data_IF_513140978114
#
_entry.id   IF_513140978114
#
_cell.length_a   1.000
_cell.length_b   1.000
_cell.length_c   1.000
_cell.angle_alpha   90.00
_cell.angle_beta   90.00
_cell.angle_gamma   90.00
#
_symmetry.space_group_name_H-M   'P 1'
#
loop_
_entity.id
_entity.type
_entity.pdbx_description
1 polymer ?
#
# COMPACT_ATOMS: atom_id res chain seq x y z
N UNK A 1 -82.35 2.04 0.39
CA UNK A 1 -81.80 2.55 -0.67
C UNK A 1 -81.94 4.21 -0.71
N UNK A 2 -80.63 4.07 -0.90
CA UNK A 2 -80.42 5.49 -1.20
C UNK A 2 -79.43 6.27 -2.40
N UNK A 3 -79.94 7.08 -3.08
CA UNK A 3 -79.06 7.73 -3.57
C UNK A 3 -78.10 7.31 -5.31
N UNK A 4 -78.41 7.86 -6.29
CA UNK A 4 -77.60 7.97 -7.50
C UNK A 4 -78.25 8.75 -8.75
N UNK A 5 -77.60 9.91 -8.72
CA UNK A 5 -78.38 10.48 -9.78
C UNK A 5 -76.82 11.26 -10.13
N UNK A 6 -76.22 10.65 -11.69
CA UNK A 6 -75.37 11.17 -12.62
C UNK A 6 -76.12 11.29 -14.19
N UNK A 7 -75.65 11.11 -15.23
CA UNK A 7 -74.98 12.67 -15.76
C UNK A 7 -75.82 13.75 -16.24
N UNK A 8 -75.27 14.78 -17.46
CA UNK A 8 -74.33 14.46 -18.22
C UNK A 8 -74.41 16.02 -18.76
N UNK A 9 -72.58 16.61 -18.72
CA UNK A 9 -72.19 16.70 -19.53
C UNK A 9 -71.59 17.77 -20.65
N UNK A 10 -71.07 19.05 -20.56
CA UNK A 10 -70.03 19.36 -21.18
C UNK A 10 -70.96 20.63 -22.68
N UNK A 11 -70.13 21.66 -22.83
CA UNK A 11 -70.10 22.18 -23.73
C UNK A 11 -70.48 23.63 -24.09
N UNK A 12 -70.47 24.59 -22.75
CA UNK A 12 -70.45 26.30 -22.92
C UNK A 12 -69.21 26.48 -22.67
N UNK A 13 -68.00 26.46 -23.18
CA UNK A 13 -67.17 26.90 -24.24
C UNK A 13 -67.16 28.50 -23.74
N UNK A 14 -65.87 28.88 -23.64
CA UNK A 14 -65.22 30.22 -23.88
C UNK A 14 -65.90 31.63 -23.27
N UNK A 15 -65.05 31.63 -21.68
CA UNK A 15 -64.58 32.73 -21.74
C UNK A 15 -63.98 32.86 -19.93
N UNK A 16 -62.89 33.23 -20.15
CA UNK A 16 -62.44 33.06 -19.30
C UNK A 16 -60.89 32.61 -18.75
N UNK A 17 -59.75 32.72 -19.64
CA UNK A 17 -58.64 32.38 -19.02
C UNK A 17 -57.65 33.24 -18.88
N UNK A 18 -56.86 33.89 -18.29
CA UNK A 18 -55.43 33.04 -18.31
C UNK A 18 -55.08 33.51 -16.55
N UNK A 19 -53.63 32.71 -16.33
CA UNK A 19 -52.66 33.28 -15.63
C UNK A 19 -52.74 32.49 -14.18
N UNK A 20 -52.42 31.06 -13.39
CA UNK A 20 -51.12 31.11 -13.35
C UNK A 20 -50.77 29.61 -13.27
N UNK A 21 -50.19 28.97 -13.83
CA UNK A 21 -49.51 27.74 -13.75
C UNK A 21 -48.83 27.37 -12.50
N UNK A 22 -49.00 27.08 -11.47
CA UNK A 22 -48.13 27.03 -10.05
C UNK A 22 -47.75 25.24 -10.12
N UNK A 23 -46.74 25.65 -10.90
CA UNK A 23 -45.85 24.72 -10.78
C UNK A 23 -45.74 23.87 -9.71
N UNK A 24 -46.43 22.88 -9.42
CA UNK A 24 -45.57 21.91 -7.90
C UNK A 24 -44.04 21.72 -8.81
N UNK A 25 -43.39 22.92 -7.64
CA UNK A 25 -41.66 22.40 -7.83
C UNK A 25 -41.89 21.36 -6.68
N UNK A 26 -41.71 19.72 -6.72
CA UNK A 26 -40.96 19.31 -5.92
C UNK A 26 -39.49 20.12 -5.49
N UNK A 27 -39.68 21.05 -4.47
CA UNK A 27 -38.03 20.85 -3.67
C UNK A 27 -37.99 19.85 -3.72
N UNK A 28 -37.01 19.27 -4.43
CA UNK A 28 -35.77 18.88 -4.15
C UNK A 28 -35.00 19.75 -3.72
N UNK A 29 -34.48 19.60 -2.32
CA UNK A 29 -33.49 19.94 -1.81
C UNK A 29 -32.25 19.14 -2.84
N UNK A 30 -32.17 20.60 -3.46
CA UNK A 30 -30.89 20.25 -4.02
C UNK A 30 -30.09 20.57 -2.71
N UNK A 31 -29.43 19.04 -2.28
CA UNK A 31 -28.29 19.33 -1.56
C UNK A 31 -27.48 20.45 -2.13
N UNK A 32 -27.16 21.67 -1.75
CA UNK A 32 -26.36 22.44 -1.59
C UNK A 32 -24.44 21.54 -1.17
N UNK A 33 -24.12 21.33 -2.25
CA UNK A 33 -23.21 20.48 -1.64
C UNK A 33 -22.13 21.67 -1.13
N UNK A 34 -22.31 22.19 -0.02
CA UNK A 34 -21.38 23.16 0.83
C UNK A 34 -20.20 22.71 1.35
N UNK A 35 -19.98 22.30 0.52
CA UNK A 35 -17.90 21.90 0.79
C UNK A 35 -16.91 21.85 -0.63
N UNK A 36 -15.76 21.59 -0.50
CA UNK A 36 -14.68 21.61 -0.90
C UNK A 36 -14.75 20.34 -2.08
N UNK A 37 -14.29 20.69 -3.48
CA UNK A 37 -13.99 18.92 -4.19
C UNK A 37 -12.82 18.50 -4.21
N UNK A 38 -12.47 17.74 -4.16
CA UNK A 38 -11.22 17.38 -4.03
C UNK A 38 -9.91 17.78 -5.10
N UNK A 39 -10.65 18.56 -6.10
CA UNK A 39 -9.71 19.11 -6.61
C UNK A 39 -9.39 20.59 -6.58
N UNK A 40 -10.01 20.93 -5.41
CA UNK A 40 -9.78 22.16 -4.94
C UNK A 40 -8.81 22.61 -3.68
N UNK A 41 -8.68 21.32 -2.84
CA UNK A 41 -8.09 20.97 -1.95
C UNK A 41 -6.50 20.40 -2.04
N UNK A 42 -6.04 18.84 -3.29
CA UNK A 42 -5.32 17.92 -3.47
C UNK A 42 -5.21 17.81 -4.69
N UNK A 43 -3.30 17.92 -4.83
CA UNK A 43 -3.08 17.27 -6.04
C UNK A 43 -3.72 16.15 -6.90
N UNK A 44 -4.00 16.40 -8.29
CA UNK A 44 -4.65 14.99 -9.10
C UNK A 44 -3.99 14.01 -9.12
N UNK A 45 -2.20 14.08 -8.60
CA UNK A 45 -1.76 12.78 -8.10
C UNK A 45 -2.55 12.13 -6.94
N UNK A 46 -2.42 12.65 -5.94
CA UNK A 46 -3.07 12.26 -4.94
C UNK A 46 -4.48 12.11 -5.03
N UNK A 47 -5.29 12.19 -5.52
CA UNK A 47 -6.47 11.94 -6.08
C UNK A 47 -6.46 10.73 -6.61
N UNK A 48 -5.74 10.62 -7.71
CA UNK A 48 -6.03 9.40 -8.86
C UNK A 48 -4.69 8.44 -7.93
N UNK A 49 -4.50 8.45 -6.88
CA UNK A 49 -3.59 7.07 -6.08
C UNK A 49 -2.41 6.76 -7.05
N UNK A 50 -1.68 8.09 -7.90
CA UNK A 50 -0.17 7.57 -7.90
C UNK A 50 0.88 8.09 -7.03
N UNK A 51 1.68 7.49 -6.96
CA UNK A 51 2.71 7.24 -5.54
C UNK A 51 3.80 7.68 -7.04
N UNK A 52 4.77 8.99 -5.69
CA UNK A 52 5.34 9.49 -6.84
C UNK A 52 6.18 8.99 -6.89
N UNK A 53 7.15 8.06 -6.62
CA UNK A 53 8.49 7.35 -7.22
C UNK A 53 7.97 7.05 -8.74
N UNK A 54 6.98 6.97 -9.35
CA UNK A 54 6.34 6.38 -10.77
C UNK A 54 5.95 5.20 -11.19
N UNK A 55 6.66 5.04 -12.38
CA UNK A 55 7.08 3.67 -13.22
C UNK A 55 6.08 2.81 -13.77
N UNK A 56 5.38 1.21 -13.73
CA UNK A 56 4.59 1.15 -14.44
C UNK A 56 3.57 0.82 -13.81
N UNK A 57 2.56 0.09 -14.34
CA UNK A 57 1.29 -0.30 -13.04
C UNK A 57 1.75 -1.32 -11.76
N UNK A 58 2.70 -1.93 -12.09
CA UNK A 58 3.50 -3.10 -11.07
C UNK A 58 3.97 -2.01 -10.10
N UNK A 59 4.80 -1.61 -10.30
CA UNK A 59 5.58 -0.13 -9.10
C UNK A 59 4.71 0.41 -8.79
N UNK A 60 3.31 0.83 -9.45
CA UNK A 60 2.45 1.48 -8.71
C UNK A 60 1.36 0.97 -7.94
N UNK A 61 1.15 -0.56 -7.73
CA UNK A 61 0.81 -1.02 -7.25
C UNK A 61 -0.58 -1.93 -7.82
N UNK A 62 -1.03 -1.28 -9.28
CA UNK A 62 -2.10 -1.43 -10.01
C UNK A 62 -2.03 -2.49 -10.62
N UNK A 63 -0.63 -3.67 -10.26
CA UNK A 63 -1.01 -5.04 -10.46
C UNK A 63 -0.09 -5.68 -9.63
N UNK A 64 0.40 -7.24 -9.31
CA UNK A 64 0.79 -8.16 -8.95
C UNK A 64 2.28 -8.21 -9.68
N UNK A 65 3.04 -8.06 -8.49
CA UNK A 65 4.53 -8.52 -8.67
C UNK A 65 5.05 -10.02 -8.87
N UNK A 66 5.57 -10.21 -10.10
CA UNK A 66 6.25 -11.55 -9.88
C UNK A 66 7.19 -11.87 -9.50
N UNK A 67 7.91 -12.95 -9.22
CA UNK A 67 9.40 -13.73 -8.74
C UNK A 67 10.57 -12.41 -9.32
N UNK A 68 9.88 -12.42 -10.77
CA UNK A 68 11.62 -11.86 -11.53
C UNK A 68 11.55 -10.39 -11.52
N UNK A 69 10.23 -9.96 -11.46
CA UNK A 69 9.83 -7.88 -11.65
C UNK A 69 10.06 -8.02 -10.11
N UNK A 70 9.81 -8.33 -9.29
CA UNK A 70 10.18 -8.12 -7.23
C UNK A 70 11.30 -8.04 -7.31
N UNK A 71 12.02 -8.95 -8.00
CA UNK A 71 13.85 -9.38 -7.40
C UNK A 71 14.13 -7.63 -8.73
N UNK A 72 14.05 -7.75 -9.71
CA UNK A 72 14.48 -6.85 -10.49
C UNK A 72 14.48 -5.46 -9.65
N UNK A 73 13.35 -5.36 -9.07
CA UNK A 73 13.05 -4.42 -8.30
C UNK A 73 13.68 -3.85 -7.12
N UNK A 74 13.54 -4.92 -6.47
CA UNK A 74 14.58 -5.11 -5.13
C UNK A 74 16.19 -4.58 -5.46
N UNK A 75 16.49 -5.25 -6.68
CA UNK A 75 17.78 -5.00 -6.97
C UNK A 75 18.21 -3.07 -7.31
N UNK A 76 17.53 -3.04 -8.37
CA UNK A 76 17.35 -1.10 -8.36
C UNK A 76 17.45 -0.48 -7.27
N UNK A 77 16.62 -0.68 -6.36
CA UNK A 77 16.31 0.08 -5.16
C UNK A 77 17.26 0.11 -4.27
N UNK A 78 17.92 -1.36 -4.04
CA UNK A 78 19.42 -1.61 -3.45
C UNK A 78 20.71 -1.08 -4.29
N UNK A 79 20.61 -0.62 -5.67
CA UNK A 79 21.44 0.39 -6.20
C UNK A 79 21.54 1.66 -6.55
N UNK A 80 20.25 2.55 -5.90
CA UNK A 80 19.67 3.70 -5.73
C UNK A 80 20.98 4.50 -4.56
N UNK A 81 21.39 5.51 -5.08
CA UNK A 81 22.15 6.36 -4.53
C UNK A 81 20.86 7.49 -3.34
N UNK A 82 21.46 7.17 -1.92
CA UNK A 82 20.77 7.89 -1.15
C UNK A 82 20.88 8.88 -0.26
N UNK A 83 20.70 10.14 -0.12
CA UNK A 83 21.09 10.85 0.84
C UNK A 83 20.92 11.30 1.95
N UNK A 84 21.25 11.77 3.01
CA UNK A 84 20.94 12.31 4.20
C UNK A 84 21.93 13.47 4.84
N UNK A 85 21.14 14.63 4.91
CA UNK A 85 22.32 15.46 5.69
C UNK A 85 23.57 16.17 4.84
N UNK A 86 22.87 15.64 3.27
CA UNK A 86 24.25 16.12 2.58
C UNK A 86 25.23 15.10 1.93
N UNK A 87 25.13 13.64 2.94
CA UNK A 87 26.14 12.63 2.70
C UNK A 87 25.16 11.72 1.80
N UNK A 88 26.18 10.80 1.47
CA UNK A 88 25.40 9.41 0.46
C UNK A 88 26.15 8.98 1.54
N UNK A 89 24.52 8.09 1.95
CA UNK A 89 24.45 6.74 2.89
C UNK A 89 23.94 5.44 2.05
N UNK A 90 24.47 4.36 2.57
CA UNK A 90 24.25 3.15 1.24
C UNK A 90 23.74 2.60 2.16
N UNK A 91 21.88 2.41 2.49
CA UNK A 91 20.87 1.88 2.91
C UNK A 91 20.04 0.46 2.68
N UNK A 92 20.78 0.64 1.89
CA UNK A 92 19.87 -0.94 1.45
C UNK A 92 21.31 -1.88 0.66
N UNK A 93 21.26 -3.35 1.08
CA UNK A 93 21.65 -4.56 0.33
C UNK A 93 20.93 -5.58 -0.10
N UNK A 94 21.40 -5.51 -1.23
CA UNK A 94 19.97 -6.82 -2.01
C UNK A 94 20.74 -7.94 -1.58
N UNK A 95 19.95 -8.99 -1.60
CA UNK A 95 20.35 -11.06 -1.06
C UNK A 95 19.37 -11.86 -1.58
N UNK A 96 20.52 -13.06 -2.21
CA UNK A 96 19.11 -14.08 -2.97
C UNK A 96 19.62 -15.38 -2.11
N UNK A 97 18.98 -15.98 -1.04
CA UNK A 97 19.27 -17.17 -0.47
C UNK A 97 20.08 -16.84 0.90
N UNK A 98 21.01 -17.38 1.22
CA UNK A 98 21.85 -17.62 1.99
C UNK A 98 23.44 -17.77 1.63
N UNK A 99 24.21 -17.33 1.83
CA UNK A 99 25.97 -17.87 1.69
C UNK A 99 26.03 -19.32 1.89
N UNK A 100 25.24 -19.97 3.21
CA UNK A 100 25.77 -21.41 3.19
C UNK A 100 26.50 -21.11 3.81
N UNK A 101 27.49 -22.54 4.80
CA UNK A 101 28.34 -22.49 5.93
C UNK A 101 27.81 -23.75 7.01
N UNK A 102 28.42 -23.53 7.74
CA UNK A 102 27.96 -24.30 9.10
C UNK A 102 27.10 -23.45 9.67
N UNK A 103 25.92 -24.41 9.84
CA UNK A 103 24.60 -24.20 10.33
C UNK A 103 24.62 -23.95 12.12
N UNK A 104 23.99 -23.64 13.02
CA UNK A 104 23.76 -23.89 14.31
C UNK A 104 23.57 -25.05 14.65
N UNK A 105 22.90 -26.05 13.73
CA UNK A 105 23.24 -27.74 14.31
C UNK A 105 24.02 -28.51 13.62
N UNK A 106 25.38 -27.92 13.35
CA UNK A 106 26.58 -28.30 12.97
C UNK A 106 26.54 -29.18 11.13
N UNK A 107 25.46 -28.78 10.52
CA UNK A 107 25.25 -28.98 9.22
C UNK A 107 25.88 -27.95 8.34
N UNK A 108 26.92 -28.64 7.78
CA UNK A 108 27.04 -27.87 6.26
C UNK A 108 26.09 -27.48 5.20
N UNK A 109 25.70 -26.14 5.04
CA UNK A 109 24.81 -25.78 4.05
C UNK A 109 25.80 -24.80 3.13
N UNK A 110 25.09 -25.08 1.60
CA UNK A 110 25.46 -24.25 0.41
C UNK A 110 24.09 -23.01 0.59
N UNK A 111 24.57 -22.40 -1.04
CA UNK A 111 23.47 -21.45 -1.58
C UNK A 111 22.34 -22.20 -1.89
N UNK A 112 22.71 -23.03 -2.47
CA UNK A 112 21.55 -24.04 -3.43
C UNK A 112 20.79 -24.92 -2.12
N UNK A 113 20.85 -25.18 -1.05
CA UNK A 113 20.39 -25.41 0.07
C UNK A 113 19.13 -24.30 0.53
N UNK A 114 19.48 -23.62 0.31
CA UNK A 114 17.81 -22.83 0.53
C UNK A 114 17.68 -21.66 -0.32
N UNK A 115 17.40 -22.91 -1.93
CA UNK A 115 16.74 -22.87 -3.12
C UNK A 115 15.06 -23.54 -3.03
N UNK A 116 14.04 -22.79 -3.88
CA UNK A 116 13.02 -23.50 -3.96
C UNK A 116 12.95 -25.51 -4.28
N UNK A 117 12.70 -25.69 -3.89
CA UNK A 117 12.82 -27.68 -4.15
C UNK A 117 12.45 -27.70 -5.90
N UNK A 118 11.08 -26.95 -6.41
CA UNK A 118 10.29 -27.40 -7.91
C UNK A 118 11.17 -26.81 -9.12
N UNK A 119 11.12 -25.24 -8.26
CA UNK A 119 11.72 -24.14 -9.42
C UNK A 119 13.19 -23.68 -9.29
N UNK A 120 13.47 -23.90 -8.20
CA UNK A 120 15.16 -23.64 -7.70
C UNK A 120 15.50 -22.44 -7.69
N UNK A 121 14.32 -21.32 -7.54
CA UNK A 121 14.98 -20.11 -6.92
C UNK A 121 14.79 -19.69 -5.80
N UNK A 122 16.27 -18.68 -5.12
CA UNK A 122 16.25 -18.72 -3.85
C UNK A 122 15.32 -17.26 -3.24
N UNK A 123 14.95 -17.32 -2.58
CA UNK A 123 14.12 -15.95 -1.67
C UNK A 123 14.62 -14.67 -1.77
N UNK A 124 14.46 -13.97 -2.30
CA UNK A 124 15.62 -12.22 -2.50
C UNK A 124 14.94 -11.60 -1.32
N UNK A 125 15.86 -10.69 -0.53
CA UNK A 125 15.74 -10.30 0.47
C UNK A 125 16.51 -8.95 0.59
N UNK A 126 16.53 -8.09 1.34
CA UNK A 126 16.77 -6.77 1.68
C UNK A 126 16.97 -6.47 3.27
N UNK A 127 18.22 -6.33 3.35
CA UNK A 127 18.87 -5.57 4.62
C UNK A 127 18.74 -4.35 4.63
N UNK A 128 17.85 -3.11 5.23
CA UNK A 128 17.71 -2.03 5.56
C UNK A 128 18.17 -1.30 6.34
N UNK A 129 19.36 -0.80 6.21
CA UNK A 129 19.52 0.22 7.51
C UNK A 129 20.48 1.70 7.49
N UNK A 130 20.59 2.60 8.15
CA UNK A 130 21.50 4.16 8.56
C UNK A 130 22.58 3.59 8.86
N UNK A 131 22.54 2.42 9.88
CA UNK A 131 23.45 2.44 10.61
C UNK A 131 23.99 3.54 12.00
N UNK A 132 22.36 3.94 12.06
CA UNK A 132 23.05 4.97 13.52
C UNK A 132 23.44 6.02 13.20
N UNK A 133 23.70 6.92 14.48
CA UNK A 133 24.81 8.32 14.67
C UNK A 133 25.24 8.31 13.32
N UNK A 134 26.29 7.47 12.83
CA UNK A 134 27.25 7.41 12.42
C UNK A 134 26.82 7.27 10.84
N UNK A 135 25.65 6.89 10.49
CA UNK A 135 25.16 6.59 9.13
C UNK A 135 26.23 6.02 8.27
N UNK A 136 26.93 4.84 8.66
CA UNK A 136 27.39 4.18 7.96
C UNK A 136 26.74 3.06 7.40
N UNK A 137 25.54 2.98 7.38
CA UNK A 137 24.76 1.99 6.40
C UNK A 137 24.37 0.53 6.50
N UNK A 138 24.72 0.02 5.43
CA UNK A 138 24.96 -1.43 4.94
C UNK A 138 26.60 -1.53 5.40
N UNK A 139 27.24 -0.63 4.86
CA UNK A 139 28.67 -1.01 4.68
C UNK A 139 29.20 -1.24 6.13
N UNK A 140 29.19 -0.80 6.74
CA UNK A 140 29.60 -0.67 8.27
C UNK A 140 29.25 -1.85 9.37
N UNK A 141 29.46 -1.90 10.76
CA UNK A 141 29.06 -2.64 11.24
C UNK A 141 29.78 -4.42 11.21
N UNK A 142 28.91 -5.21 12.04
CA UNK A 142 29.89 -6.45 11.77
C UNK A 142 29.10 -7.18 10.53
N UNK A 143 30.06 -8.33 9.84
CA UNK A 143 29.28 -9.03 8.61
C UNK A 143 29.29 -10.40 9.27
N UNK A 144 28.33 -10.94 8.43
CA UNK A 144 27.96 -12.75 8.88
C UNK A 144 28.11 -13.23 7.55
N UNK A 145 29.26 -14.14 7.35
CA UNK A 145 29.72 -14.24 6.20
C UNK A 145 28.81 -15.42 5.95
N UNK A 146 27.83 -15.74 6.97
CA UNK A 146 27.26 -17.29 6.53
C UNK A 146 25.56 -16.92 6.07
N UNK A 147 25.58 -15.82 6.26
CA UNK A 147 24.23 -15.18 5.49
C UNK A 147 24.60 -14.14 4.28
N UNK A 148 25.68 -13.92 5.08
CA UNK A 148 26.31 -12.60 4.07
C UNK A 148 25.66 -11.03 3.70
N UNK A 149 25.64 -11.31 5.62
CA UNK A 149 25.00 -9.47 6.00
C UNK A 149 25.60 -8.96 6.54
N UNK A 150 25.61 -7.84 5.95
CA UNK A 150 26.70 -6.73 6.87
C UNK A 150 25.94 -5.67 7.25
N UNK A 151 27.04 -4.48 7.73
CA UNK A 151 25.74 -3.32 8.62
C UNK A 151 24.90 -4.30 9.85
N UNK A 152 25.85 -4.81 10.48
CA UNK A 152 25.27 -5.26 11.88
C UNK A 152 25.80 -4.84 13.25
N UNK A 153 25.01 -3.72 13.59
CA UNK A 153 25.64 -3.08 14.98
C UNK A 153 24.63 -3.19 16.28
N UNK A 154 25.36 -3.67 17.43
CA UNK A 154 25.43 -4.46 18.73
C UNK A 154 24.15 -3.31 19.62
N UNK A 155 24.47 -2.14 19.15
CA UNK A 155 23.27 -1.13 19.62
C UNK A 155 22.05 -0.49 19.02
N UNK A 156 21.95 -1.33 17.89
CA UNK A 156 20.36 -1.20 17.12
C UNK A 156 19.46 -2.02 16.98
N UNK A 157 18.59 -2.04 17.60
CA UNK A 157 17.46 -3.34 17.47
C UNK A 157 17.04 -3.30 15.77
N UNK A 158 16.98 -4.74 15.87
CA UNK A 158 16.09 -5.86 14.40
C UNK A 158 14.90 -5.79 14.09
N UNK A 159 14.47 -5.45 12.89
CA UNK A 159 13.03 -5.71 12.84
C UNK A 159 13.47 -6.79 11.34
N UNK A 160 12.49 -7.77 11.53
CA UNK A 160 12.29 -8.85 10.39
C UNK A 160 10.26 -8.59 9.78
N UNK A 161 10.56 -8.46 8.61
CA UNK A 161 9.30 -8.57 7.73
C UNK A 161 9.20 -9.29 6.57
N UNK A 162 8.41 -10.36 6.87
CA UNK A 162 7.90 -11.99 5.64
C UNK A 162 6.58 -12.03 5.27
N UNK A 163 7.21 -11.81 3.47
CA UNK A 163 5.66 -12.27 3.44
C UNK A 163 5.79 -13.01 2.39
N UNK A 164 4.51 -13.54 2.09
CA UNK A 164 4.00 -14.95 1.24
C UNK A 164 4.32 -16.82 1.96
N UNK A 165 4.38 -16.44 3.43
CA UNK A 165 4.24 -17.30 3.81
C UNK A 165 3.27 -18.40 3.16
N UNK A 166 2.25 -17.93 2.75
CA UNK A 166 1.19 -18.78 2.05
C UNK A 166 1.15 -18.73 -0.03
N UNK A 167 1.52 -19.07 -0.41
CA UNK A 167 1.62 -18.78 -2.36
C UNK A 167 0.37 -18.15 -2.14
N UNK A 168 -0.98 -17.99 -1.98
CA UNK A 168 -1.76 -17.23 -2.58
C UNK A 168 -2.39 -16.06 -1.80
N UNK A 169 -1.74 -15.82 -0.75
CA UNK A 169 -1.67 -14.47 0.00
C UNK A 169 -1.31 -13.52 -0.53
N UNK A 170 -1.06 -12.84 -2.23
CA UNK A 170 -0.36 -11.80 -2.98
C UNK A 170 -0.17 -10.56 -1.97
N UNK A 171 -1.31 -10.28 -1.50
CA UNK A 171 -1.19 -8.69 -0.74
C UNK A 171 0.13 -9.21 0.33
N UNK A 172 0.31 -10.15 0.83
CA UNK A 172 1.48 -10.41 1.69
C UNK A 172 2.96 -10.26 1.35
N UNK A 173 3.00 -10.07 -0.09
CA UNK A 173 4.16 -9.71 -0.52
C UNK A 173 4.23 -8.81 -1.40
N UNK A 174 3.00 -8.09 -1.42
CA UNK A 174 2.94 -6.15 -2.02
C UNK A 174 3.56 -5.01 -1.29
N UNK A 175 2.51 -5.50 0.01
CA UNK A 175 2.53 -5.00 0.68
C UNK A 175 4.12 -4.55 1.82
N UNK A 176 5.41 -5.67 1.85
CA UNK A 176 6.30 -5.35 2.33
C UNK A 176 7.08 -4.51 0.66
N UNK A 177 6.62 -4.98 -0.46
CA UNK A 177 6.92 -4.10 -1.82
C UNK A 177 6.99 -2.71 -1.53
N UNK A 178 5.58 -2.41 -1.01
CA UNK A 178 5.23 -1.02 -0.82
C UNK A 178 5.92 -0.27 0.33
N UNK A 179 6.52 -1.15 1.34
CA UNK A 179 6.73 -0.52 2.65
C UNK A 179 8.28 0.03 1.76
N UNK A 180 8.79 -1.06 1.02
CA UNK A 180 10.22 -0.60 0.05
C UNK A 180 10.02 0.61 -0.24
N UNK A 181 9.21 0.77 -1.75
CA UNK A 181 9.40 1.99 -2.50
C UNK A 181 9.22 3.13 -1.65
N UNK A 182 8.00 3.04 -0.37
CA UNK A 182 8.04 4.18 1.09
C UNK A 182 9.60 4.22 1.18
N UNK A 183 10.33 3.70 1.65
CA UNK A 183 11.60 3.48 2.37
C UNK A 183 12.44 4.56 1.22
N UNK A 184 12.58 3.75 -0.04
CA UNK A 184 13.27 4.08 -1.00
C UNK A 184 12.84 5.55 -1.82
N UNK A 185 11.91 6.26 -1.40
CA UNK A 185 11.38 7.22 -2.01
C UNK A 185 12.07 8.62 -1.05
N UNK A 186 11.81 8.36 0.29
CA UNK A 186 11.23 9.16 1.30
C UNK A 186 12.42 9.26 2.22
N UNK A 187 13.38 8.37 2.01
CA UNK A 187 14.73 8.54 2.96
C UNK A 187 15.26 9.57 2.72
N UNK A 188 15.45 10.43 3.75
CA UNK A 188 16.24 11.77 3.98
C UNK A 188 15.22 12.80 3.30
N UNK A 189 14.12 12.93 3.46
CA UNK A 189 13.44 13.43 3.22
C UNK A 189 12.44 14.31 4.94
N UNK A 190 11.98 15.15 4.71
CA UNK A 190 11.26 15.53 5.68
C UNK A 190 10.23 16.93 5.49
N UNK A 191 8.98 16.75 6.21
CA UNK A 191 8.33 17.97 5.25
C UNK A 191 8.20 18.58 3.99
N UNK A 192 7.49 17.16 3.38
CA UNK A 192 6.86 17.46 1.91
C UNK A 192 5.80 17.28 2.17
N UNK A 193 4.85 18.40 1.51
CA UNK A 193 3.41 18.42 1.46
C UNK A 193 3.54 17.29 -0.23
N UNK A 194 2.91 16.03 0.56
CA UNK A 194 2.52 15.12 -0.88
C UNK A 194 1.54 14.84 -1.03
N UNK A 195 0.70 15.32 -0.85
CA UNK A 195 -0.78 15.38 -1.22
C UNK A 195 -1.45 16.27 -2.16
N UNK A 196 -0.28 17.58 -1.67
CA UNK A 196 -0.39 18.93 -2.35
C UNK A 196 -1.33 20.19 -2.25
N UNK A 197 -1.93 20.12 -0.83
CA UNK A 197 -2.87 20.90 0.24
C UNK A 197 -2.09 22.66 0.43
N UNK A 198 -0.65 21.83 0.23
CA UNK A 198 -0.50 23.41 1.27
C UNK A 198 0.24 22.89 2.56
N UNK A 199 -0.11 22.07 2.75
CA UNK A 199 0.36 22.17 4.73
C UNK A 199 1.53 20.48 4.58
N UNK A 200 1.64 19.91 5.85
CA UNK A 200 2.41 19.46 6.20
C UNK A 200 2.57 18.72 7.23
N UNK A 201 2.85 17.36 7.46
CA UNK A 201 2.77 16.04 8.55
C UNK A 201 1.52 16.55 9.36
N UNK A 202 0.27 16.05 8.68
CA UNK A 202 -0.74 16.44 9.09
C UNK A 202 -1.29 16.14 10.25
N UNK A 203 -1.93 14.30 9.14
CA UNK A 203 -2.20 12.91 10.68
C UNK A 203 -1.32 12.47 11.18
N UNK A 204 -2.07 12.71 12.55
CA UNK A 204 -1.61 11.02 12.90
C UNK A 204 -2.09 9.84 12.36
N UNK A 205 -1.52 8.88 12.74
CA UNK A 205 -2.32 7.62 12.27
C UNK A 205 -3.56 7.03 13.73
N UNK A 206 -4.78 7.59 12.68
CA UNK A 206 -6.07 7.16 13.66
C UNK A 206 -6.52 8.36 14.34
N UNK A 207 -7.62 8.01 14.91
CA UNK A 207 -8.37 8.84 15.72
C UNK A 207 -7.70 9.54 17.19
N UNK A 208 -6.72 10.04 16.80
CA UNK A 208 -5.26 10.51 17.87
C UNK A 208 -5.87 11.78 19.01
N UNK A 209 -7.26 12.77 19.08
CA UNK A 209 -7.78 13.32 19.71
C UNK A 209 -9.11 12.75 20.29
N UNK A 210 -9.48 11.44 20.22
CA UNK A 210 -10.73 10.60 20.92
C UNK A 210 -11.88 11.19 19.95
N UNK A 211 -12.02 11.58 19.76
CA UNK A 211 -13.34 11.99 18.79
C UNK A 211 -14.73 11.16 18.43
N UNK A 212 -13.69 10.25 17.79
CA UNK A 212 -14.22 8.89 17.63
C UNK A 212 -13.89 8.89 15.50
N UNK A 213 -13.83 10.26 15.08
CA UNK A 213 -13.40 10.51 13.83
C UNK A 213 -12.01 10.32 13.71
N UNK A 214 -11.35 9.54 12.17
CA UNK A 214 -10.00 9.13 11.54
C UNK A 214 -9.56 10.49 11.17
N UNK A 215 -10.31 11.43 10.72
CA UNK A 215 -9.37 12.37 10.12
C UNK A 215 -9.64 13.50 10.83
N UNK A 216 -8.06 14.10 11.75
CA UNK A 216 -7.55 14.71 13.04
C UNK A 216 -7.69 16.58 12.21
N UNK A 217 -7.51 16.71 11.21
CA UNK A 217 -7.47 17.63 10.68
C UNK A 217 -8.29 18.46 10.25
N UNK A 218 -9.23 17.48 9.40
CA UNK A 218 -10.50 18.07 9.20
C UNK A 218 -10.66 17.88 7.35
N UNK A 219 -9.71 17.62 6.77
CA UNK A 219 -9.62 17.68 5.49
C UNK A 219 -10.27 16.53 4.99
N UNK A 220 -11.16 15.92 5.21
CA UNK A 220 -12.13 14.71 4.67
C UNK A 220 -13.37 15.47 5.01
N UNK A 221 -13.42 15.82 6.52
CA UNK A 221 -14.45 17.13 6.75
C UNK A 221 -15.25 18.52 6.02
N UNK A 222 -13.93 18.54 5.27
CA UNK A 222 -13.91 20.11 5.12
C UNK A 222 -14.62 19.81 3.36
N UNK A 223 -14.91 18.52 3.02
CA UNK A 223 -15.20 17.83 1.57
C UNK A 223 -16.75 18.01 1.82
N UNK A 224 -17.32 18.81 0.57
CA UNK A 224 -18.97 18.08 0.29
C UNK A 224 -19.17 16.56 0.41
N UNK A 225 -20.18 16.48 0.98
CA UNK A 225 -20.98 14.99 1.85
C UNK A 225 -21.00 13.98 0.32
N UNK A 226 -20.84 14.45 -0.61
CA UNK A 226 -21.07 13.42 -1.77
C UNK A 226 -19.51 13.02 -2.46
N UNK A 227 -18.51 13.50 -1.86
CA UNK A 227 -17.20 13.24 -1.86
C UNK A 227 -16.18 12.45 -1.01
N UNK A 228 -17.04 12.73 0.59
CA UNK A 228 -16.45 12.14 1.56
C UNK A 228 -16.48 10.62 1.45
N UNK A 229 -17.23 9.77 1.09
CA UNK A 229 -17.37 7.95 0.38
C UNK A 229 -16.29 7.53 -0.73
N UNK A 230 -15.55 8.35 -0.67
CA UNK A 230 -14.84 8.22 -2.19
C UNK A 230 -14.37 7.21 -1.95
N UNK A 231 -13.96 5.81 -1.35
CA UNK A 231 -13.66 4.82 -2.04
C UNK A 231 -15.47 3.77 -2.24
N UNK A 232 -16.09 4.53 -1.48
CA UNK A 232 -17.63 3.87 -2.25
C UNK A 232 -18.07 2.57 -1.03
N UNK A 233 -17.51 2.60 0.24
CA UNK A 233 -17.67 1.41 1.21
C UNK A 233 -18.75 1.35 2.00
N UNK A 234 -19.41 3.06 2.41
CA UNK A 234 -20.27 3.41 3.00
C UNK A 234 -20.22 4.22 4.47
N UNK A 235 -18.90 4.49 4.51
CA UNK A 235 -18.22 4.84 6.03
C UNK A 235 -18.01 6.26 5.05
N UNK A 236 -18.40 7.35 5.55
CA UNK A 236 -17.71 9.12 5.33
C UNK A 236 -16.94 9.02 6.23
N UNK A 237 -15.61 9.29 5.44
CA UNK A 237 -14.27 10.19 6.07
C UNK A 237 -13.74 8.53 7.14
N UNK A 238 -14.27 7.24 6.12
CA UNK A 238 -13.87 5.85 6.82
C UNK A 238 -12.24 5.54 6.18
N UNK A 239 -11.67 4.34 6.61
CA UNK A 239 -9.93 3.89 6.01
C UNK A 239 -10.15 4.11 4.79
N UNK A 240 -9.13 4.69 4.11
CA UNK A 240 -8.74 4.65 2.95
C UNK A 240 -9.85 5.47 1.61
N UNK A 241 -10.75 6.48 2.77
CA UNK A 241 -11.15 7.88 2.08
C UNK A 241 -10.03 8.86 1.80
N UNK A 242 -10.38 9.84 0.75
CA UNK A 242 -9.73 10.91 0.34
C UNK A 242 -9.78 11.93 1.63
N UNK A 243 -8.63 12.32 2.68
CA UNK A 243 -8.95 13.13 3.50
C UNK A 243 -8.55 12.84 5.06
N UNK A 244 -8.24 11.55 5.37
CA UNK A 244 -8.14 10.75 6.40
C UNK A 244 -7.12 10.08 6.96
N UNK A 245 -5.80 10.27 6.25
CA UNK A 245 -4.49 10.24 6.05
C UNK A 245 -3.48 10.60 5.49
N UNK A 246 -3.97 11.86 5.38
CA UNK A 246 -2.68 12.85 4.63
C UNK A 246 -1.77 13.14 5.35
N UNK A 247 -0.81 13.15 4.16
CA UNK A 247 0.87 13.45 4.61
C UNK A 247 1.23 12.73 5.66
N UNK A 248 1.89 11.65 5.87
CA UNK A 248 2.82 10.82 7.20
C UNK A 248 3.88 11.64 6.90
N UNK A 249 4.79 11.54 8.41
CA UNK A 249 6.05 12.39 8.44
C UNK A 249 6.87 11.61 7.66
N UNK A 250 7.29 12.08 6.38
CA UNK A 250 9.09 11.09 6.13
C UNK A 250 10.03 11.09 6.93
N UNK A 251 10.04 12.18 8.01
CA UNK A 251 11.52 12.20 9.01
C UNK A 251 11.37 10.80 9.76
N UNK A 252 9.98 10.23 10.44
CA UNK A 252 9.54 9.08 10.80
C UNK A 252 10.10 8.27 10.29
N UNK A 253 10.46 7.96 8.96
CA UNK A 253 10.68 7.21 7.84
C UNK A 253 12.20 7.10 7.87
N UNK A 254 12.89 8.69 7.92
CA UNK A 254 14.43 8.43 8.06
C UNK A 254 15.25 7.83 9.45
N UNK A 255 13.86 8.40 10.42
CA UNK A 255 14.57 7.93 11.60
C UNK A 255 14.10 6.43 12.08
N UNK A 256 13.32 6.00 11.83
CA UNK A 256 13.00 4.46 11.65
C UNK A 256 14.58 3.81 10.72
N UNK A 257 14.85 3.83 9.62
CA UNK A 257 15.95 3.47 9.05
C UNK A 257 17.33 3.49 9.92
N UNK A 258 17.48 5.16 10.21
CA UNK A 258 18.66 4.86 10.73
C UNK A 258 19.00 4.61 11.95
N UNK A 259 17.72 3.90 12.83
CA UNK A 259 17.66 3.68 14.35
C UNK A 259 17.50 1.84 14.28
N UNK A 260 16.91 1.48 13.10
CA UNK A 260 16.45 0.20 12.93
C UNK A 260 17.64 -0.70 12.02
N UNK A 261 17.36 -2.01 11.97
CA UNK A 261 18.78 -2.82 11.11
C UNK A 261 17.06 -3.91 10.26
N UNK A 262 16.67 -3.78 9.13
CA UNK A 262 15.27 -4.28 9.10
C UNK A 262 15.50 -5.18 7.93
N UNK A 263 15.16 -6.35 7.99
CA UNK A 263 15.58 -7.40 7.40
C UNK A 263 14.05 -7.61 6.69
N UNK A 264 14.04 -7.22 5.08
CA UNK A 264 12.85 -7.32 4.71
C UNK A 264 12.67 -8.81 3.50
N UNK A 265 11.87 -9.34 3.91
CA UNK A 265 12.00 -10.84 2.91
C UNK A 265 10.25 -10.76 1.87
N UNK A 266 10.12 -10.11 1.47
CA UNK A 266 9.01 -10.03 0.60
C UNK A 266 7.88 -11.06 0.10
N UNK A 267 8.79 -12.38 -0.52
CA UNK A 267 8.33 -13.47 -0.85
C UNK A 267 9.16 -14.41 -0.62
N UNK A 268 8.91 -14.91 0.57
CA UNK A 268 9.17 -16.15 1.46
C UNK A 268 8.77 -17.52 0.75
N UNK A 269 7.58 -18.08 -0.14
CA UNK A 269 7.29 -19.14 -0.36
C UNK A 269 7.54 -18.64 -2.36
N UNK A 270 8.44 -18.39 -2.52
CA UNK A 270 8.75 -18.36 -4.19
C UNK A 270 7.78 -19.48 -4.94
N UNK A 271 8.34 -20.68 -4.78
CA UNK A 271 8.06 -21.94 -5.75
C UNK A 271 6.27 -22.09 -5.77
N UNK A 272 6.10 -22.05 -4.43
CA UNK A 272 4.27 -22.26 -4.01
C UNK A 272 3.95 -20.67 -4.86
N UNK A 273 3.95 -19.73 -4.46
CA UNK A 273 3.53 -18.38 -5.24
C UNK A 273 4.14 -18.28 -6.61
N UNK A 274 4.68 -19.59 -7.60
CA UNK A 274 4.54 -18.94 -8.91
C UNK A 274 3.93 -20.33 -9.47
N UNK A 275 3.89 -21.16 -8.71
CA UNK A 275 3.03 -22.73 -9.11
C UNK A 275 1.50 -22.15 -8.92
N UNK A 276 1.31 -20.98 -7.63
CA UNK A 276 -0.34 -20.79 -7.71
C UNK A 276 -0.49 -19.93 -9.07
N UNK A 277 0.28 -19.23 -9.83
CA UNK A 277 -0.16 -18.26 -10.43
C UNK A 277 0.16 -18.87 -12.12
N UNK A 278 0.91 -19.15 -12.22
CA UNK A 278 1.76 -19.91 -13.13
C UNK A 278 0.92 -21.12 -14.08
N UNK A 279 0.15 -21.91 -12.74
CA UNK A 279 -0.15 -23.62 -13.30
C UNK A 279 -1.58 -24.08 -12.26
N UNK A 280 -1.69 -23.28 -11.18
CA UNK A 280 -2.62 -23.72 -10.24
C UNK A 280 -4.16 -22.98 -10.17
N UNK A 281 -3.86 -21.55 -10.23
CA UNK A 281 -4.73 -20.79 -10.42
C UNK A 281 -4.76 -19.45 -11.79
N UNK A 282 -3.88 -19.62 -12.37
CA UNK A 282 -3.63 -18.62 -13.19
C UNK A 282 -3.22 -17.34 -12.55
N UNK A 283 -3.14 -16.19 -13.45
CA UNK A 283 -2.95 -14.88 -13.06
C UNK A 283 -4.19 -14.08 -12.60
N UNK A 284 -5.51 -14.97 -12.67
CA UNK A 284 -6.61 -14.52 -11.92
C UNK A 284 -6.93 -15.35 -10.68
N UNK A 285 -5.82 -15.50 -10.21
CA UNK A 285 -6.14 -16.79 -9.04
C UNK A 285 -7.11 -15.78 -7.85
N UNK A 286 -7.80 -14.81 -7.50
CA UNK A 286 -9.04 -14.85 -6.88
C UNK A 286 -10.05 -15.14 -7.61
N UNK A 287 -10.05 -15.49 -8.89
CA UNK A 287 -11.49 -16.14 -9.53
C UNK A 287 -11.26 -17.57 -9.91
N UNK A 288 -10.23 -18.08 -8.89
CA UNK A 288 -10.36 -19.60 -8.94
C UNK A 288 -11.30 -20.57 -7.88
N UNK A 289 -12.18 -21.19 -8.50
CA UNK A 289 -13.16 -22.16 -7.26
C UNK A 289 -12.07 -23.39 -7.00
N UNK A 290 -10.94 -23.61 -6.63
CA UNK A 290 -10.23 -23.99 -5.65
C UNK A 290 -9.26 -22.87 -4.71
N UNK A 291 -9.96 -21.94 -4.31
CA UNK A 291 -9.58 -20.93 -3.05
C UNK A 291 -7.80 -20.58 -3.20
N UNK A 292 -7.17 -20.73 -4.34
CA UNK A 292 -5.48 -20.94 -4.26
C UNK A 292 -4.54 -21.96 -3.42
N UNK A 293 -3.61 -22.12 -4.48
CA UNK A 293 -2.62 -23.29 -3.89
C UNK A 293 -1.61 -22.10 -2.79
N UNK A 294 -1.26 -22.89 -1.65
CA UNK A 294 -1.33 -22.24 -0.38
C UNK A 294 0.28 -22.59 -0.15
N UNK A 295 1.02 -23.73 -0.18
CA UNK A 295 2.16 -24.83 0.15
C UNK A 295 3.26 -24.48 -0.41
N UNK A 296 4.33 -25.06 0.04
CA UNK A 296 5.54 -25.22 -0.56
C UNK A 296 5.22 -26.23 -1.37
N UNK A 297 6.16 -26.39 -2.27
CA UNK A 297 6.62 -27.54 -3.47
C UNK A 297 7.83 -28.59 -2.80
N UNK A 298 7.66 -28.40 -1.60
CA UNK A 298 8.94 -29.26 -1.32
C UNK A 298 8.28 -31.15 -1.46
N UNK A 299 8.84 -32.02 -1.86
CA UNK A 299 8.55 -33.22 -1.87
C UNK A 299 8.51 -34.10 -0.92
N UNK A 300 7.37 -34.42 -0.45
CA UNK A 300 7.20 -35.60 1.03
C UNK A 300 7.22 -37.08 0.91
N UNK A 301 7.21 -37.63 -0.14
CA UNK A 301 7.63 -38.43 -0.79
C UNK A 301 8.61 -40.26 0.06
N UNK A 302 9.86 -38.87 0.43
CA UNK A 302 10.78 -39.37 0.67
C UNK A 302 10.94 -39.20 2.45
N UNK A 303 10.99 -40.59 3.08
CA UNK A 303 10.73 -40.29 4.66
C UNK A 303 12.40 -40.96 4.85
#
# INVERSE_FOLDING_TARGET
MSSRRIPAVLAILCMLVPMLTGSISTANQDDDSSGESPEDIWSTQYIEQIHPWGGNDRIQFKSYHDYFTMKDRMMQLAEKDYQYQGQSVNIMSFHEGLNGGTNARGVEMTVNSYEGHFYSHSSPWLKITGGGEELNGVDGGECNDFVGDCGNYADIPDIQMIGNFHAREWMSYEVPMMFLETIAHYYGMAGIDNDGDGLVDEDTWGDSDGDGQLDDDGDCLSLASNFQDSNGDGIACGPGDLGVDEDFSEQQITDLVNTREIYLVPMLNVDGNRYDREVFCGEDAWNCDSAGWRKNLRDNTVS
#
